data_IF_358774615242
#
_entry.id   IF_358774615242
#
_cell.length_a   1.000
_cell.length_b   1.000
_cell.length_c   1.000
_cell.angle_alpha   90.00
_cell.angle_beta   90.00
_cell.angle_gamma   90.00
#
_symmetry.space_group_name_H-M   'P 1'
#
loop_
_entity.id
_entity.type
_entity.pdbx_description
1 polymer ?
#
# COMPACT_ATOMS: atom_id res chain seq x y z
N UNK A 1 32.86 21.80 20.83
CA UNK A 1 33.01 20.33 21.96
C UNK A 1 31.34 20.52 22.33
N UNK A 2 30.70 19.91 21.54
CA UNK A 2 29.85 18.11 21.84
C UNK A 2 29.32 17.75 22.79
N UNK A 3 27.94 17.60 22.84
CA UNK A 3 27.17 16.95 24.02
C UNK A 3 25.60 17.54 23.32
N UNK A 4 24.91 16.77 23.19
CA UNK A 4 24.49 15.22 22.97
C UNK A 4 23.52 14.98 22.04
N UNK A 5 23.65 13.65 21.47
CA UNK A 5 22.56 13.04 20.35
C UNK A 5 22.01 12.40 21.52
N UNK A 6 21.07 12.78 22.35
CA UNK A 6 20.12 12.14 23.09
C UNK A 6 19.52 10.68 22.01
N UNK A 7 19.77 9.89 22.02
CA UNK A 7 19.95 8.61 21.24
C UNK A 7 18.53 7.68 22.33
N UNK A 8 17.43 7.99 21.87
CA UNK A 8 16.21 7.18 22.15
C UNK A 8 16.35 6.15 22.23
N UNK A 9 17.05 5.05 23.00
CA UNK A 9 17.47 4.03 23.37
C UNK A 9 16.19 2.70 22.81
N UNK A 10 16.41 1.92 21.52
CA UNK A 10 15.08 1.37 21.43
C UNK A 10 15.31 0.15 22.14
N UNK A 11 14.19 -0.35 22.31
CA UNK A 11 14.44 -1.76 22.98
C UNK A 11 14.83 -2.90 21.97
N UNK A 12 16.04 -3.51 21.92
CA UNK A 12 16.47 -4.46 21.29
C UNK A 12 15.52 -5.97 22.03
N UNK A 13 15.00 -5.89 22.70
CA UNK A 13 14.27 -6.76 23.37
C UNK A 13 13.14 -7.12 24.06
N UNK A 14 12.31 -7.38 23.56
CA UNK A 14 10.86 -7.20 24.12
C UNK A 14 10.02 -8.74 24.04
N UNK A 15 9.23 -8.58 25.71
CA UNK A 15 8.86 -9.75 25.78
C UNK A 15 7.01 -9.42 24.99
N UNK A 16 6.80 -10.53 24.30
CA UNK A 16 5.81 -10.69 23.50
C UNK A 16 4.36 -11.30 24.14
N UNK A 17 3.20 -10.71 23.84
CA UNK A 17 2.05 -10.92 24.48
C UNK A 17 1.35 -12.26 23.23
N UNK A 18 0.97 -13.28 24.00
CA UNK A 18 1.16 -14.26 22.90
C UNK A 18 -0.92 -14.02 22.64
N UNK A 19 -1.42 -13.86 23.40
CA UNK A 19 -3.00 -13.99 23.24
C UNK A 19 -3.05 -12.27 22.33
N UNK A 20 -2.32 -11.29 21.61
CA UNK A 20 -1.97 -10.60 20.89
C UNK A 20 -1.57 -11.45 19.36
N UNK A 21 -1.40 -12.57 19.55
CA UNK A 21 -1.02 -13.44 17.79
C UNK A 21 -2.11 -14.06 17.33
N UNK A 22 -2.03 -14.39 16.62
CA UNK A 22 -2.63 -15.49 15.79
C UNK A 22 -2.12 -16.71 16.45
N UNK A 23 -3.10 -17.46 16.99
CA UNK A 23 -2.89 -18.92 17.53
C UNK A 23 -2.83 -19.88 16.61
N UNK A 24 -1.72 -20.42 16.37
CA UNK A 24 -1.73 -21.87 15.37
C UNK A 24 -2.16 -22.74 16.06
N UNK A 25 -2.95 -23.92 15.21
CA UNK A 25 -3.24 -25.16 15.28
C UNK A 25 -2.50 -25.81 15.97
N UNK A 26 -0.83 -25.84 16.68
CA UNK A 26 0.29 -26.36 16.76
C UNK A 26 0.86 -25.76 17.80
N UNK A 27 0.02 -24.67 18.58
CA UNK A 27 0.67 -23.85 19.70
C UNK A 27 1.77 -23.17 19.42
N UNK A 28 2.64 -22.98 18.18
CA UNK A 28 3.49 -21.95 18.28
C UNK A 28 3.42 -20.72 18.11
N UNK A 29 3.93 -19.89 19.39
CA UNK A 29 3.32 -18.54 19.51
C UNK A 29 5.26 -17.71 19.98
N UNK A 30 5.54 -16.54 19.69
CA UNK A 30 6.49 -15.91 20.46
C UNK A 30 6.69 -16.15 21.44
N UNK A 31 7.33 -15.80 22.16
CA UNK A 31 7.68 -15.53 23.93
C UNK A 31 7.77 -14.02 24.10
N UNK A 32 8.73 -14.10 23.21
CA UNK A 32 9.66 -12.85 23.30
C UNK A 32 10.31 -12.59 21.78
N UNK A 33 10.62 -11.20 21.10
CA UNK A 33 11.03 -10.72 20.28
C UNK A 33 12.39 -9.91 20.65
N UNK A 34 13.19 -10.25 19.82
CA UNK A 34 14.81 -9.73 19.76
C UNK A 34 14.78 -9.52 18.25
N UNK A 35 15.76 -8.31 18.50
CA UNK A 35 16.70 -7.41 17.33
C UNK A 35 16.96 -8.92 16.23
N UNK A 36 16.66 -8.65 15.10
CA UNK A 36 17.28 -9.77 14.00
C UNK A 36 17.73 -9.18 12.97
N UNK A 37 19.15 -9.66 12.38
CA UNK A 37 19.35 -9.45 11.23
C UNK A 37 19.03 -9.78 10.04
N UNK A 38 18.78 -9.34 9.35
CA UNK A 38 18.79 -10.09 7.60
C UNK A 38 18.97 -9.51 6.44
N UNK A 39 19.71 -10.06 5.40
CA UNK A 39 19.98 -9.73 4.21
C UNK A 39 18.56 -9.52 3.58
N UNK A 40 18.05 -8.47 2.70
CA UNK A 40 17.52 -7.86 2.15
C UNK A 40 17.64 -8.57 0.59
N UNK A 41 16.13 -9.59 -0.19
CA UNK A 41 16.57 -10.04 -1.42
C UNK A 41 16.73 -9.35 -2.29
N UNK A 42 16.21 -8.37 -2.53
CA UNK A 42 16.19 -7.31 -3.60
C UNK A 42 17.31 -6.37 -4.00
N UNK A 43 18.10 -6.23 -3.02
CA UNK A 43 19.05 -4.78 -3.05
C UNK A 43 20.24 -5.63 -2.23
N UNK A 44 20.02 -6.69 -1.42
CA UNK A 44 21.38 -7.69 -1.18
C UNK A 44 21.93 -6.52 0.29
N UNK A 45 21.35 -5.50 1.18
CA UNK A 45 21.66 -4.55 2.30
C UNK A 45 21.38 -5.60 3.14
N UNK A 46 22.21 -5.72 4.51
CA UNK A 46 21.72 -6.09 5.54
C UNK A 46 21.14 -5.05 6.52
N UNK A 47 20.04 -5.21 7.23
CA UNK A 47 19.00 -4.30 8.23
C UNK A 47 19.13 -5.54 9.04
N UNK A 48 18.05 -4.47 10.31
CA UNK A 48 17.59 -5.23 11.64
C UNK A 48 16.35 -5.22 11.47
N UNK A 49 15.72 -6.73 11.52
CA UNK A 49 14.25 -6.63 11.84
C UNK A 49 13.88 -6.61 13.62
N UNK A 50 13.38 -5.37 14.09
CA UNK A 50 13.93 -4.65 15.30
C UNK A 50 12.64 -6.19 16.30
N UNK A 51 12.56 -5.90 16.96
CA UNK A 51 11.47 -6.28 18.00
C UNK A 51 10.26 -5.67 18.16
N UNK A 52 10.44 -4.26 18.05
CA UNK A 52 9.30 -3.74 18.09
C UNK A 52 8.58 -3.57 16.46
N UNK A 53 9.38 -3.95 15.14
CA UNK A 53 8.84 -4.38 14.04
C UNK A 53 8.50 -5.48 13.92
N UNK A 54 8.73 -6.84 15.03
CA UNK A 54 8.17 -7.96 15.20
C UNK A 54 6.84 -8.30 15.90
N UNK A 55 7.09 -7.68 17.10
CA UNK A 55 5.70 -6.85 17.52
C UNK A 55 4.48 -6.48 16.84
N UNK A 56 4.58 -5.38 16.38
CA UNK A 56 3.33 -5.02 15.27
C UNK A 56 3.32 -6.21 14.17
N UNK A 57 4.04 -6.48 13.63
CA UNK A 57 3.70 -7.50 12.49
C UNK A 57 3.03 -9.02 13.26
N UNK A 58 3.97 -9.21 14.54
CA UNK A 58 2.76 -10.31 15.20
C UNK A 58 1.55 -10.16 15.62
N UNK A 59 1.27 -8.90 16.50
CA UNK A 59 0.13 -8.85 17.34
C UNK A 59 -0.46 -7.73 16.75
N UNK A 60 -0.52 -6.80 16.05
CA UNK A 60 -1.36 -5.96 15.29
C UNK A 60 -1.69 -5.63 14.04
N UNK A 61 -0.54 -6.36 12.84
CA UNK A 61 -0.68 -6.71 11.51
C UNK A 61 -1.31 -8.23 12.08
N UNK A 62 -1.75 -8.80 12.82
CA UNK A 62 -2.03 -10.09 12.91
C UNK A 62 -1.21 -11.51 11.40
N UNK A 63 -0.10 -10.67 11.43
CA UNK A 63 0.95 -12.11 10.79
C UNK A 63 1.07 -13.47 11.09
N UNK A 64 1.17 -14.28 10.02
CA UNK A 64 1.20 -15.76 10.57
C UNK A 64 2.81 -16.11 11.23
N UNK A 65 3.04 -16.74 12.44
CA UNK A 65 3.93 -16.59 13.18
C UNK A 65 4.98 -17.13 12.28
N UNK A 66 5.40 -17.75 11.23
CA UNK A 66 6.44 -18.06 10.29
C UNK A 66 7.02 -16.63 8.90
N UNK A 67 6.71 -15.28 9.46
CA UNK A 67 6.54 -13.92 8.81
C UNK A 67 8.04 -14.23 9.26
N UNK A 68 9.22 -13.48 8.12
CA UNK A 68 10.34 -13.43 8.89
C UNK A 68 10.28 -11.60 7.60
N UNK A 69 11.46 -10.48 8.35
CA UNK A 69 11.71 -9.67 7.16
C UNK A 69 12.56 -9.90 6.35
N UNK A 70 11.81 -9.85 4.92
CA UNK A 70 12.80 -10.15 3.81
C UNK A 70 13.58 -9.01 2.90
N UNK A 71 12.81 -7.64 3.03
CA UNK A 71 13.14 -6.92 2.01
C UNK A 71 13.32 -5.57 3.11
N UNK A 72 14.29 -4.65 2.81
CA UNK A 72 14.54 -3.19 3.72
C UNK A 72 13.56 -2.65 3.78
N UNK A 73 13.44 -1.71 4.55
CA UNK A 73 12.80 -0.25 4.59
C UNK A 73 12.64 0.41 3.14
N UNK A 74 13.56 0.27 2.57
CA UNK A 74 14.05 0.79 1.35
C UNK A 74 13.11 0.52 -0.01
N UNK A 75 13.50 -0.82 0.04
CA UNK A 75 13.42 -1.83 -0.67
C UNK A 75 11.48 -2.05 -0.96
N UNK A 76 10.75 -1.64 0.40
CA UNK A 76 9.40 -2.05 0.38
C UNK A 76 8.95 -0.52 0.34
N UNK A 77 9.51 0.18 0.35
CA UNK A 77 9.18 1.89 0.11
C UNK A 77 9.05 1.84 -1.42
N UNK A 78 9.98 1.40 -1.88
CA UNK A 78 10.06 1.56 -3.91
C UNK A 78 9.04 0.27 -4.05
N UNK A 79 8.48 -0.43 -3.65
CA UNK A 79 8.25 -1.67 -3.79
C UNK A 79 6.48 -0.73 -3.85
N UNK A 80 5.96 -0.14 -2.57
CA UNK A 80 4.93 0.46 -2.40
C UNK A 80 4.57 1.20 -3.15
N UNK A 81 5.64 2.28 -3.43
CA UNK A 81 5.10 3.36 -4.32
C UNK A 81 4.79 2.97 -5.80
N UNK A 82 5.67 1.67 -6.76
CA UNK A 82 5.31 0.90 -7.74
C UNK A 82 3.92 0.31 -7.85
N UNK A 83 3.40 -0.36 -6.75
CA UNK A 83 2.08 -0.83 -6.62
C UNK A 83 1.50 0.26 -5.76
N UNK A 84 1.31 1.59 -5.49
CA UNK A 84 0.66 2.08 -5.49
C UNK A 84 -0.15 3.19 -6.24
N UNK A 85 -1.13 2.87 -6.33
CA UNK A 85 -2.05 3.72 -7.82
C UNK A 85 -1.53 5.27 -7.52
N UNK A 86 -0.82 5.46 -9.10
CA UNK A 86 -1.31 7.36 -9.17
C UNK A 86 -2.56 8.35 -7.91
N UNK A 87 -2.10 8.99 -7.72
CA UNK A 87 -3.12 10.17 -6.88
C UNK A 87 -3.23 11.48 -7.11
N UNK A 88 -4.91 11.78 -7.57
CA UNK A 88 -5.00 13.41 -7.70
C UNK A 88 -5.89 13.20 -9.12
N UNK A 89 -6.06 14.26 -9.42
CA UNK A 89 -6.57 14.82 -10.59
C UNK A 89 -5.84 15.57 -11.55
N UNK A 90 -5.52 15.36 -12.86
CA UNK A 90 -4.45 16.76 -13.96
C UNK A 90 -5.55 17.71 -13.84
N UNK A 91 -4.12 18.90 -13.55
CA UNK A 91 -4.69 19.98 -13.28
C UNK A 91 -5.15 20.79 -14.27
N UNK A 92 -5.17 20.07 -15.47
CA UNK A 92 -6.03 20.77 -16.67
C UNK A 92 -7.77 20.22 -16.33
N UNK A 93 -8.18 19.67 -15.61
CA UNK A 93 -9.41 18.96 -15.49
C UNK A 93 -9.98 20.23 -14.70
N UNK A 94 -11.40 21.06 -14.96
CA UNK A 94 -12.02 21.77 -14.00
C UNK A 94 -12.51 21.03 -13.01
N UNK A 95 -13.06 21.72 -12.14
CA UNK A 95 -13.88 21.26 -10.81
C UNK A 95 -15.00 20.62 -11.42
N UNK A 96 -15.79 21.57 -12.45
CA UNK A 96 -16.62 20.65 -13.26
C UNK A 96 -16.64 19.24 -13.81
N UNK A 97 -15.40 19.23 -14.30
CA UNK A 97 -15.36 17.95 -14.62
C UNK A 97 -14.94 16.78 -13.82
N UNK A 98 -14.19 17.28 -12.76
CA UNK A 98 -14.06 16.51 -11.41
C UNK A 98 -15.12 16.13 -10.70
N UNK A 99 -16.48 16.78 -10.61
CA UNK A 99 -17.84 16.00 -10.14
C UNK A 99 -18.69 15.83 -11.34
N UNK A 100 -18.20 15.73 -12.71
CA UNK A 100 -19.25 14.74 -13.39
C UNK A 100 -18.58 13.42 -13.66
N UNK A 101 -17.20 13.73 -13.59
CA UNK A 101 -16.43 12.26 -13.62
C UNK A 101 -16.71 11.67 -11.86
N UNK A 102 -16.67 12.33 -11.20
CA UNK A 102 -17.35 11.20 -9.85
C UNK A 102 -18.80 10.97 -9.79
N UNK A 103 -19.71 12.07 -10.55
CA UNK A 103 -21.12 11.33 -10.60
C UNK A 103 -21.11 10.12 -11.52
N UNK A 104 -20.37 10.03 -12.65
CA UNK A 104 -20.21 8.81 -13.78
C UNK A 104 -20.13 7.69 -12.98
N UNK A 105 -18.25 7.76 -12.66
CA UNK A 105 -18.17 6.62 -11.68
C UNK A 105 -19.09 6.18 -10.57
N UNK A 106 -19.76 7.04 -9.83
CA UNK A 106 -20.38 6.23 -8.71
C UNK A 106 -21.38 5.50 -9.70
N UNK A 107 -22.08 5.60 -10.06
CA UNK A 107 -23.25 5.11 -11.09
C UNK A 107 -23.07 4.20 -12.28
N UNK A 108 -21.73 3.85 -12.50
CA UNK A 108 -21.23 2.35 -12.53
C UNK A 108 -21.01 0.72 -12.00
N UNK A 109 -21.73 0.20 -12.02
CA UNK A 109 -22.06 -0.94 -11.50
C UNK A 109 -20.80 -1.96 -11.70
N UNK A 110 -20.68 -2.12 -10.54
CA UNK A 110 -19.12 -3.08 -10.16
C UNK A 110 -17.94 -2.41 -9.90
N UNK A 111 -18.17 -1.23 -9.78
CA UNK A 111 -16.96 -0.16 -9.39
C UNK A 111 -16.90 0.78 -8.08
N UNK A 112 -15.48 0.11 -7.41
CA UNK A 112 -15.47 0.96 -6.62
C UNK A 112 -15.37 2.57 -6.48
N UNK A 113 -16.35 3.47 -6.32
CA UNK A 113 -16.73 4.67 -6.16
C UNK A 113 -15.10 5.93 -6.22
N UNK A 114 -14.43 4.92 -5.26
CA UNK A 114 -13.08 5.80 -4.92
C UNK A 114 -12.50 5.78 -6.30
N UNK A 115 -12.06 7.12 -6.93
CA UNK A 115 -11.17 7.78 -7.67
C UNK A 115 -9.79 7.31 -6.90
N UNK A 116 -8.81 6.75 -7.39
CA UNK A 116 -7.51 7.26 -7.01
C UNK A 116 -6.71 8.57 -7.87
N UNK A 117 -7.09 8.33 -9.52
CA UNK A 117 -6.63 9.43 -9.96
C UNK A 117 -7.45 9.68 -11.49
N UNK A 118 -7.29 10.49 -11.97
CA UNK A 118 -8.15 11.19 -13.50
C UNK A 118 -7.01 11.83 -14.27
N UNK A 119 -6.61 11.26 -14.92
CA UNK A 119 -5.55 12.24 -15.90
C UNK A 119 -6.24 12.30 -17.88
N UNK A 120 -5.90 13.40 -18.17
CA UNK A 120 -6.00 13.71 -19.20
C UNK A 120 -5.33 13.45 -20.20
N UNK A 121 -5.18 12.49 -21.55
CA UNK A 121 -4.23 12.13 -22.19
C UNK A 121 -4.58 13.20 -23.58
N UNK A 122 -3.13 13.19 -24.14
CA UNK A 122 -2.59 14.31 -24.96
C UNK A 122 -3.90 14.27 -26.35
N UNK A 123 -4.10 12.58 -26.35
CA UNK A 123 -5.62 12.75 -27.55
C UNK A 123 -6.87 12.94 -27.01
N UNK A 124 -6.87 14.08 -25.85
CA UNK A 124 -8.38 14.01 -25.14
C UNK A 124 -9.03 13.40 -24.44
N UNK A 125 -8.73 12.03 -24.06
CA UNK A 125 -9.22 11.05 -23.29
C UNK A 125 -8.93 11.43 -21.75
N UNK A 126 -9.82 10.69 -21.16
CA UNK A 126 -9.56 11.06 -19.50
C UNK A 126 -9.66 9.85 -19.20
N UNK A 127 -8.48 9.27 -18.71
CA UNK A 127 -8.12 8.02 -18.06
C UNK A 127 -8.46 7.99 -16.63
N UNK A 128 -9.55 7.52 -15.79
CA UNK A 128 -10.08 7.42 -14.76
C UNK A 128 -9.67 6.10 -14.01
N UNK A 129 -8.43 6.02 -12.97
CA UNK A 129 -8.21 4.73 -12.13
C UNK A 129 -9.10 4.85 -10.58
N UNK A 130 -9.79 3.40 -10.80
CA UNK A 130 -10.45 3.28 -9.86
C UNK A 130 -10.63 1.59 -9.15
N UNK A 131 -10.90 1.70 -8.11
CA UNK A 131 -11.14 -0.18 -7.51
C UNK A 131 -12.03 -0.83 -8.33
N UNK A 132 -11.76 -1.91 -8.37
CA UNK A 132 -12.83 -3.02 -8.89
C UNK A 132 -13.32 -3.54 -7.88
N UNK A 133 -14.17 -4.55 -8.45
CA UNK A 133 -15.27 -5.42 -7.17
C UNK A 133 -14.30 -5.73 -6.11
N UNK A 134 -13.18 -6.28 -6.24
CA UNK A 134 -12.05 -7.15 -4.72
C UNK A 134 -11.14 -5.77 -4.30
N UNK A 135 -10.89 -5.82 -2.99
CA UNK A 135 -9.07 -5.20 -2.73
C UNK A 135 -8.19 -5.66 -3.65
N UNK A 136 -7.68 -4.32 -3.94
CA UNK A 136 -6.65 -4.96 -4.78
C UNK A 136 -6.71 -4.75 -6.17
N UNK A 137 -7.91 -4.76 -6.62
CA UNK A 137 -8.37 -4.57 -8.58
C UNK A 137 -8.38 -3.05 -8.70
N UNK A 138 -7.92 -2.96 -10.02
CA UNK A 138 -7.82 -1.52 -10.31
C UNK A 138 -8.22 -1.71 -11.47
N UNK A 139 -9.09 -0.25 -11.71
CA UNK A 139 -9.43 -0.61 -13.26
C UNK A 139 -9.17 1.13 -13.92
N UNK A 140 -9.35 1.14 -14.93
CA UNK A 140 -8.62 2.24 -15.57
C UNK A 140 -10.08 2.43 -16.83
N UNK A 141 -10.48 3.32 -16.50
CA UNK A 141 -11.98 3.77 -17.43
C UNK A 141 -11.42 4.98 -18.01
N UNK A 142 -11.93 4.49 -19.84
CA UNK A 142 -11.26 6.06 -20.23
C UNK A 142 -12.73 6.60 -20.71
N UNK A 143 -12.92 7.73 -20.87
CA UNK A 143 -13.55 8.58 -21.17
C UNK A 143 -13.07 9.64 -22.20
N UNK A 144 -14.47 9.85 -23.14
CA UNK A 144 -14.35 11.03 -23.65
C UNK A 144 -14.80 12.27 -23.57
N UNK A 145 -14.38 13.21 -22.85
CA UNK A 145 -14.88 14.73 -23.08
C UNK A 145 -15.34 15.87 -24.12
N UNK A 146 -16.43 16.39 -23.80
CA UNK A 146 -17.04 16.71 -22.78
C UNK A 146 -18.40 15.78 -22.11
N UNK A 147 -18.92 14.63 -22.84
CA UNK A 147 -20.19 13.74 -23.00
C UNK A 147 -20.09 12.40 -21.45
N UNK A 148 -18.39 12.21 -21.18
CA UNK A 148 -18.40 11.68 -20.40
C UNK A 148 -18.64 10.73 -20.61
N UNK A 149 -18.38 9.96 -21.44
CA UNK A 149 -19.14 8.74 -21.87
C UNK A 149 -17.92 7.30 -22.14
N UNK A 150 -18.40 6.80 -21.23
CA UNK A 150 -17.52 5.74 -20.97
C UNK A 150 -17.35 4.79 -22.34
N UNK A 151 -16.09 4.53 -23.16
CA UNK A 151 -15.59 4.08 -23.74
C UNK A 151 -15.25 2.23 -23.45
N UNK A 152 -14.11 2.30 -22.44
CA UNK A 152 -13.61 1.13 -21.57
C UNK A 152 -13.54 1.01 -20.68
N UNK A 153 -13.37 -0.33 -19.98
CA UNK A 153 -12.95 -0.67 -18.75
C UNK A 153 -11.90 -2.09 -18.87
N UNK A 154 -10.67 -1.28 -18.38
CA UNK A 154 -9.24 -2.44 -18.64
C UNK A 154 -8.95 -2.27 -17.15
N UNK A 155 -8.53 -4.03 -16.98
CA UNK A 155 -7.54 -4.05 -15.40
C UNK A 155 -6.20 -3.45 -15.60
N UNK A 156 -5.52 -2.66 -14.66
CA UNK A 156 -4.66 -2.29 -14.42
C UNK A 156 -3.72 -3.19 -13.89
N UNK A 157 -2.96 -3.74 -14.87
CA UNK A 157 -1.59 -4.79 -14.23
C UNK A 157 -0.64 -4.06 -13.63
N UNK A 158 0.14 -4.46 -12.42
CA UNK A 158 1.05 -3.85 -11.78
C UNK A 158 2.17 -4.62 -11.98
N UNK A 159 3.03 -4.89 -12.63
CA UNK A 159 4.33 -5.50 -13.10
C UNK A 159 5.33 -5.49 -12.01
#
# INVERSE_FOLDING_TARGET
MSEAEEQHERPHFLVAKPAGQIPSKSSSVHLHYEDKEFRCNDCGKTEVWTAQEQQRCFEVEKRSYYTTATRCADCRRKRRQRESPPRGFDERLSREDASAIKKVVRSLPGIDPRIFSANLTDDGTVEVLCGGASIGDFLILKFDDPDWVLQSREPRLFS
#
